data_IF_836634237172
#
_entry.id   IF_836634237172
#
_cell.length_a   1.000
_cell.length_b   1.000
_cell.length_c   1.000
_cell.angle_alpha   90.00
_cell.angle_beta   90.00
_cell.angle_gamma   90.00
#
_symmetry.space_group_name_H-M   'P 1'
#
loop_
_entity.id
_entity.type
_entity.pdbx_description
1 polymer ?
#
# COMPACT_ATOMS: atom_id res chain seq x y z
N UNK A 1 -21.15 15.43 6.09
CA UNK A 1 -20.49 14.29 5.59
C UNK A 1 -19.11 14.30 5.43
N UNK A 2 -17.94 13.60 5.79
CA UNK A 2 -16.90 13.59 4.57
C UNK A 2 -16.98 13.31 3.88
N UNK A 3 -16.19 14.04 2.83
CA UNK A 3 -16.21 13.91 1.25
C UNK A 3 -15.89 12.56 1.23
N UNK A 4 -15.30 11.65 1.48
CA UNK A 4 -14.34 10.25 1.48
C UNK A 4 -15.46 9.07 1.41
N UNK A 5 -16.54 9.40 2.22
CA UNK A 5 -17.88 8.62 2.32
C UNK A 5 -19.22 8.39 1.75
N UNK A 6 -19.15 9.59 0.55
CA UNK A 6 -19.85 9.74 -0.22
C UNK A 6 -19.94 8.59 -1.48
N UNK A 7 -21.25 7.84 -1.25
CA UNK A 7 -21.33 6.96 -2.33
C UNK A 7 -21.37 7.22 -3.84
N UNK A 8 -21.50 8.58 -4.18
CA UNK A 8 -21.79 9.02 -5.84
C UNK A 8 -20.71 9.45 -6.10
N UNK A 9 -20.96 10.11 -7.22
CA UNK A 9 -20.00 10.92 -8.00
C UNK A 9 -19.66 12.44 -7.24
N UNK A 10 -18.63 13.21 -7.06
CA UNK A 10 -18.30 14.51 -6.02
C UNK A 10 -18.78 15.60 -7.15
N UNK A 11 -19.66 16.32 -6.44
CA UNK A 11 -20.47 17.10 -6.51
C UNK A 11 -19.46 18.99 -7.01
N UNK A 12 -19.95 19.90 -7.55
CA UNK A 12 -18.40 20.89 -8.21
C UNK A 12 -17.93 21.26 -6.53
N UNK A 13 -18.96 21.42 -5.74
CA UNK A 13 -18.93 21.87 -4.38
C UNK A 13 -17.89 20.55 -3.36
N UNK A 14 -18.45 20.11 -3.44
CA UNK A 14 -17.51 18.86 -3.15
C UNK A 14 -15.98 18.58 -3.37
N UNK A 15 -15.59 18.93 -4.88
CA UNK A 15 -14.64 18.96 -5.32
C UNK A 15 -14.01 20.24 -4.68
N UNK A 16 -14.36 21.60 -4.91
CA UNK A 16 -13.83 22.53 -4.08
C UNK A 16 -13.04 22.48 -2.53
N UNK A 17 -14.34 21.72 -1.67
CA UNK A 17 -13.62 21.17 -0.53
C UNK A 17 -12.42 20.49 -0.61
N UNK A 18 -12.67 19.50 -1.55
CA UNK A 18 -11.80 18.79 -1.36
C UNK A 18 -10.46 19.24 -2.00
N UNK A 19 -10.63 19.64 -2.91
CA UNK A 19 -9.01 20.53 -3.15
C UNK A 19 -8.10 21.94 -2.07
N UNK A 20 -9.18 22.09 -1.14
CA UNK A 20 -9.14 23.19 -0.17
C UNK A 20 -8.27 22.07 1.14
N UNK A 21 -8.69 21.06 1.13
CA UNK A 21 -8.31 20.57 2.67
C UNK A 21 -7.05 20.30 3.17
N UNK A 22 -5.65 20.11 1.64
CA UNK A 22 -4.76 19.90 1.77
C UNK A 22 -4.01 21.30 2.55
N UNK A 23 -4.37 22.45 2.22
CA UNK A 23 -4.48 23.90 2.88
C UNK A 23 -4.62 23.77 4.54
N UNK A 24 -5.62 23.63 4.59
CA UNK A 24 -6.70 23.74 6.07
C UNK A 24 -5.82 23.35 6.62
N UNK A 25 -5.85 21.55 6.48
CA UNK A 25 -4.64 20.32 7.19
C UNK A 25 -3.28 21.12 7.71
N UNK A 26 -2.56 21.58 6.84
CA UNK A 26 -1.13 22.08 6.97
C UNK A 26 -1.41 23.51 7.91
N UNK A 27 -2.35 24.11 7.73
CA UNK A 27 -2.79 25.13 8.48
C UNK A 27 -3.15 24.63 10.22
N UNK A 28 -3.97 23.93 10.33
CA UNK A 28 -4.27 23.01 11.46
C UNK A 28 -3.14 22.59 12.59
N UNK A 29 -1.91 22.07 11.58
CA UNK A 29 -1.02 21.21 12.01
C UNK A 29 0.17 22.56 12.53
N UNK A 30 0.24 23.26 11.33
CA UNK A 30 0.80 24.51 11.88
C UNK A 30 0.81 25.68 13.11
N UNK A 31 -0.80 25.96 13.46
CA UNK A 31 -1.67 26.22 14.22
C UNK A 31 -1.49 25.56 15.74
N UNK A 32 -1.50 24.30 15.79
CA UNK A 32 -0.99 23.24 17.17
C UNK A 32 -0.03 23.86 18.15
N UNK A 33 0.56 24.25 17.60
CA UNK A 33 2.49 24.56 18.37
C UNK A 33 2.83 24.13 18.72
N UNK A 34 2.95 22.89 18.35
CA UNK A 34 4.37 21.48 18.11
C UNK A 34 5.20 21.74 17.77
N UNK A 35 6.24 22.18 18.49
CA UNK A 35 7.55 22.28 17.56
C UNK A 35 8.11 20.81 16.87
N UNK A 36 8.54 21.32 15.24
CA UNK A 36 8.75 19.90 14.63
C UNK A 36 8.13 19.41 13.90
N UNK A 37 6.71 20.06 13.64
CA UNK A 37 5.77 19.63 12.65
C UNK A 37 5.81 20.20 11.35
N UNK A 38 7.02 21.02 11.30
CA UNK A 38 6.95 21.80 9.75
C UNK A 38 6.87 20.39 8.87
N UNK A 39 7.48 19.68 8.49
CA UNK A 39 7.62 18.72 7.47
C UNK A 39 6.23 17.96 7.33
N UNK A 40 5.77 17.79 8.48
CA UNK A 40 4.53 17.06 8.47
C UNK A 40 3.70 18.02 7.56
N UNK A 41 3.46 19.16 8.75
CA UNK A 41 3.00 20.75 7.47
C UNK A 41 3.00 20.36 5.93
N UNK A 42 3.99 20.34 5.69
CA UNK A 42 4.43 19.92 4.15
C UNK A 42 4.01 19.53 3.22
N UNK A 43 4.06 18.15 4.31
CA UNK A 43 3.56 16.58 3.77
C UNK A 43 1.77 16.81 3.82
N UNK A 44 1.11 17.58 4.38
CA UNK A 44 0.09 17.50 4.42
C UNK A 44 -0.39 18.65 3.13
N UNK A 45 0.13 19.69 2.71
CA UNK A 45 -0.03 20.88 1.94
C UNK A 45 0.19 20.17 0.67
N UNK A 46 1.61 19.15 0.13
CA UNK A 46 1.79 18.94 -0.91
C UNK A 46 1.69 17.62 -1.55
N UNK A 47 0.82 16.52 -0.44
CA UNK A 47 0.31 15.05 -1.45
C UNK A 47 0.00 14.49 -1.91
N UNK A 48 -1.27 15.77 -2.03
CA UNK A 48 -1.99 15.60 -3.79
C UNK A 48 -1.63 16.60 -4.73
N UNK A 49 -0.29 17.41 -4.62
CA UNK A 49 0.47 18.16 -6.22
C UNK A 49 0.92 16.30 -6.74
N UNK A 50 1.23 16.85 -8.23
CA UNK A 50 1.65 15.84 -9.34
C UNK A 50 3.02 16.86 -9.82
N UNK A 51 3.61 16.20 -10.15
CA UNK A 51 5.00 16.86 -10.99
C UNK A 51 4.79 17.46 -12.50
N UNK A 52 3.50 16.60 -12.95
CA UNK A 52 2.61 17.24 -14.64
C UNK A 52 2.03 18.26 -14.01
N UNK A 53 1.84 19.08 -12.96
CA UNK A 53 1.06 19.86 -12.94
C UNK A 53 -0.61 19.34 -12.80
N UNK A 54 -1.02 18.10 -12.55
CA UNK A 54 -2.11 18.07 -12.76
C UNK A 54 -2.93 17.34 -11.35
N UNK A 55 -2.08 18.47 -10.29
CA UNK A 55 -2.48 18.30 -9.00
C UNK A 55 -2.84 19.19 -7.95
N UNK A 56 -2.95 19.18 -6.69
CA UNK A 56 -3.74 20.29 -6.18
C UNK A 56 -2.95 20.47 -4.96
N UNK A 57 -3.14 21.44 -4.04
CA UNK A 57 -2.89 22.83 -4.12
C UNK A 57 -1.98 23.36 -5.44
N UNK A 58 -2.27 24.25 -6.10
CA UNK A 58 -1.11 25.02 -7.08
C UNK A 58 -0.67 26.01 -6.45
N UNK A 59 0.76 25.85 -6.29
CA UNK A 59 1.32 26.64 -5.68
C UNK A 59 2.28 27.42 -6.32
N UNK A 60 2.43 29.17 -6.23
CA UNK A 60 2.49 30.03 -7.62
C UNK A 60 4.46 29.80 -7.29
N UNK A 61 4.93 29.54 -6.66
CA UNK A 61 6.65 29.22 -6.17
C UNK A 61 7.15 28.67 -7.54
N UNK A 62 6.73 27.50 -8.07
CA UNK A 62 7.26 26.93 -9.34
C UNK A 62 8.02 25.69 -8.67
N UNK A 63 8.49 25.33 -7.80
CA UNK A 63 9.26 24.45 -7.16
C UNK A 63 8.52 23.23 -7.01
N UNK A 64 9.45 22.47 -6.92
CA UNK A 64 9.47 20.56 -6.73
C UNK A 64 8.67 20.44 -5.42
N UNK A 65 7.60 19.24 -5.62
CA UNK A 65 7.02 18.70 -4.55
C UNK A 65 8.16 18.10 -3.31
N UNK A 66 7.95 18.58 -2.42
CA UNK A 66 8.93 17.87 -1.37
C UNK A 66 9.02 16.63 -1.06
N UNK A 67 10.17 15.98 -0.97
CA UNK A 67 10.10 14.36 -1.21
C UNK A 67 9.41 13.56 -0.33
N UNK A 68 9.44 13.69 0.99
CA UNK A 68 8.40 13.75 1.84
C UNK A 68 7.19 13.60 1.64
N UNK A 69 6.55 14.42 1.10
CA UNK A 69 4.99 14.69 0.83
C UNK A 69 5.19 13.90 -0.89
N UNK A 70 6.10 14.00 -1.96
CA UNK A 70 6.04 12.76 -3.12
C UNK A 70 5.92 11.63 -2.43
N UNK A 71 6.60 11.17 -1.65
CA UNK A 71 6.55 9.80 -1.51
C UNK A 71 5.45 9.67 -0.02
N UNK A 72 5.02 10.13 0.26
CA UNK A 72 3.38 10.26 0.62
C UNK A 72 1.97 9.69 -0.52
N UNK A 73 2.46 10.92 -1.34
CA UNK A 73 1.46 10.98 -2.27
C UNK A 73 1.56 9.54 -3.10
N UNK A 74 2.56 8.82 -2.60
CA UNK A 74 2.42 7.43 -3.39
C UNK A 74 1.90 6.15 -2.66
N UNK A 75 2.16 6.73 -1.45
CA UNK A 75 1.07 5.59 -0.20
C UNK A 75 0.91 5.77 0.03
N UNK A 76 -0.18 6.91 -0.13
CA UNK A 76 -1.52 7.46 -0.08
C UNK A 76 -2.62 6.79 -1.16
N UNK A 77 -2.14 6.93 -2.23
CA UNK A 77 -2.90 6.67 -3.65
C UNK A 77 -2.68 4.71 -3.59
N UNK A 78 -1.31 4.23 -3.01
CA UNK A 78 -1.48 2.93 -2.61
C UNK A 78 -2.43 2.40 -1.69
N UNK A 79 -2.87 2.69 -0.50
CA UNK A 79 -3.87 3.12 0.45
C UNK A 79 -5.09 2.86 -0.32
N UNK A 80 -4.97 4.04 -0.96
CA UNK A 80 -6.68 4.03 -1.29
C UNK A 80 -7.10 3.03 -1.98
N UNK A 81 -6.40 2.72 -3.34
CA UNK A 81 -6.48 1.57 -3.94
C UNK A 81 -6.86 0.28 -3.34
N UNK A 82 -5.84 0.00 -1.82
CA UNK A 82 -6.38 -1.43 -1.47
C UNK A 82 -6.87 -1.68 -0.43
N UNK A 83 -7.27 -0.34 -0.02
CA UNK A 83 -8.86 0.17 0.81
C UNK A 83 -9.93 -0.64 0.66
N UNK A 84 -11.07 -1.24 1.76
CA UNK A 84 -12.34 -1.07 1.35
C UNK A 84 -12.65 0.08 1.71
N UNK A 85 -13.69 0.54 0.48
CA UNK A 85 -14.22 1.75 0.23
C UNK A 85 -15.51 1.61 -0.08
N UNK A 86 -16.79 1.94 0.49
CA UNK A 86 -18.15 1.72 -0.17
C UNK A 86 -18.68 1.80 -1.42
N UNK A 87 -17.82 2.47 -1.98
CA UNK A 87 -17.87 3.15 -3.69
C UNK A 87 -17.37 2.09 -4.94
N UNK A 88 -16.52 1.78 -4.12
CA UNK A 88 -15.93 1.23 -4.90
C UNK A 88 -15.10 -0.64 -4.10
N UNK A 89 -14.77 -1.24 -5.48
CA UNK A 89 -13.64 -2.72 -4.61
C UNK A 89 -12.22 -2.07 -4.94
N UNK A 90 -12.27 -3.11 -3.81
CA UNK A 90 -11.09 -2.83 -3.26
C UNK A 90 -9.82 -3.38 -4.59
N UNK A 91 -8.48 -3.24 -4.60
CA UNK A 91 -7.95 -3.35 -5.71
C UNK A 91 -6.86 -4.74 -4.97
N UNK A 92 -6.38 -5.59 -5.51
CA UNK A 92 -5.00 -6.45 -5.01
C UNK A 92 -3.65 -5.51 -4.85
N UNK A 93 -3.45 -6.07 -3.91
CA UNK A 93 -1.93 -5.79 -3.73
C UNK A 93 -0.84 -5.10 -4.85
N UNK A 94 -0.80 -6.41 -5.68
CA UNK A 94 0.01 -5.93 -7.15
C UNK A 94 -0.35 -5.58 -7.94
N UNK A 95 -2.01 -5.57 -8.24
CA UNK A 95 -2.15 -4.74 -9.02
C UNK A 95 -1.96 -2.99 -8.57
N UNK A 96 -2.03 -2.83 -7.37
CA UNK A 96 -2.43 -1.44 -6.72
C UNK A 96 -0.75 -0.89 -7.31
N UNK A 97 0.06 -1.81 -6.89
CA UNK A 97 1.87 -1.37 -7.14
C UNK A 97 2.00 -1.48 -8.91
N UNK A 98 1.10 -2.70 -9.78
CA UNK A 98 1.24 -1.48 -10.79
C UNK A 98 0.63 -0.63 -11.59
N UNK A 99 -0.04 0.22 -10.58
CA UNK A 99 -0.98 1.16 -11.39
C UNK A 99 -0.29 2.56 -10.73
N UNK A 100 0.33 2.33 -9.40
CA UNK A 100 1.24 3.52 -9.26
C UNK A 100 2.43 3.25 -10.15
N UNK A 101 3.02 2.16 -10.18
CA UNK A 101 4.11 2.13 -11.15
C UNK A 101 4.14 2.80 -12.70
N UNK A 102 2.91 2.62 -13.02
CA UNK A 102 2.35 3.33 -14.70
C UNK A 102 1.93 4.70 -14.19
N UNK A 103 1.86 5.70 -13.49
CA UNK A 103 1.85 6.73 -12.68
C UNK A 103 2.92 7.23 -12.56
N UNK A 104 4.57 7.09 -12.68
CA UNK A 104 5.52 7.14 -12.79
C UNK A 104 6.00 8.34 -13.74
N UNK A 105 6.41 9.64 -13.29
CA UNK A 105 6.77 10.59 -14.47
C UNK A 105 5.74 11.15 -14.68
N UNK A 106 4.76 11.04 -14.26
CA UNK A 106 2.97 12.03 -14.57
C UNK A 106 2.75 12.07 -13.30
N UNK A 107 2.07 11.11 -12.39
CA UNK A 107 1.12 11.47 -11.29
C UNK A 107 2.19 11.13 -9.87
N UNK A 108 3.25 10.77 -9.97
CA UNK A 108 4.49 10.60 -9.11
C UNK A 108 5.51 10.85 -9.53
N UNK A 109 6.56 11.22 -8.93
CA UNK A 109 7.92 11.36 -9.33
C UNK A 109 8.60 10.00 -9.12
N UNK A 110 9.37 9.95 -10.13
CA UNK A 110 10.15 8.96 -10.58
C UNK A 110 10.85 7.98 -9.20
N UNK A 111 11.37 8.93 -8.65
CA UNK A 111 12.42 8.23 -7.64
C UNK A 111 12.04 7.81 -6.47
N UNK A 112 10.49 8.93 -5.92
CA UNK A 112 10.09 8.03 -5.14
C UNK A 112 8.81 6.47 -5.53
N UNK A 113 8.50 6.42 -6.39
CA UNK A 113 7.74 5.39 -6.81
C UNK A 113 8.96 4.09 -6.86
N UNK A 114 10.54 4.31 -7.55
CA UNK A 114 11.69 3.62 -7.12
C UNK A 114 11.93 2.82 -5.80
N UNK A 115 11.98 4.09 -5.23
CA UNK A 115 12.04 3.56 -3.53
C UNK A 115 10.87 2.76 -2.78
N UNK A 116 9.37 3.53 -3.53
CA UNK A 116 8.30 2.46 -2.98
C UNK A 116 8.59 1.03 -3.30
N UNK A 117 8.76 1.06 -4.55
CA UNK A 117 8.62 -0.65 -5.01
C UNK A 117 10.28 -1.38 -4.78
N UNK A 118 11.77 -0.31 -4.26
CA UNK A 118 12.03 -0.92 -3.90
C UNK A 118 12.39 -1.94 -2.90
N UNK A 119 10.77 -1.38 -1.82
CA UNK A 119 10.61 -2.13 -0.79
C UNK A 119 9.69 -2.69 -0.45
N UNK A 120 8.69 -2.17 -1.43
CA UNK A 120 7.44 -3.23 -1.45
C UNK A 120 7.54 -4.46 -2.41
N UNK A 121 8.21 -4.46 -3.51
CA UNK A 121 8.49 -5.52 -4.16
C UNK A 121 7.49 -5.56 -5.33
N UNK A 122 7.54 -6.72 -5.66
CA UNK A 122 5.87 -6.93 -6.92
C UNK A 122 4.91 -7.75 -5.82
N UNK A 123 5.12 -7.83 -4.96
CA UNK A 123 4.35 -8.86 -3.99
C UNK A 123 4.44 -8.72 -2.57
N UNK A 124 3.85 -7.55 -2.11
CA UNK A 124 3.90 -6.79 -0.61
C UNK A 124 3.61 -7.59 0.50
N UNK A 125 4.55 -7.53 1.55
CA UNK A 125 3.90 -8.24 2.72
C UNK A 125 2.48 -8.15 2.21
N UNK A 126 1.97 -9.33 3.12
CA UNK A 126 0.32 -9.23 3.10
C UNK A 126 -0.61 -9.34 1.37
N UNK A 127 0.26 -9.56 0.96
CA UNK A 127 -0.35 -10.47 -0.34
C UNK A 127 -1.56 -11.11 -0.55
N UNK A 128 -2.39 -11.46 -0.30
CA UNK A 128 -3.29 -12.79 -0.47
C UNK A 128 -3.11 -13.68 -1.79
N UNK A 129 -3.25 -15.01 -1.55
CA UNK A 129 -3.06 -15.58 -2.93
C UNK A 129 -4.00 -16.73 -3.30
N UNK A 130 -5.24 -17.14 -3.67
CA UNK A 130 -5.92 -18.13 -4.02
C UNK A 130 -4.85 -19.43 -4.98
N UNK A 131 -4.62 -20.59 -3.93
CA UNK A 131 -4.27 -21.42 -4.58
C UNK A 131 -5.04 -22.23 -5.06
N UNK A 132 -4.52 -23.05 -6.28
CA UNK A 132 -5.71 -23.96 -7.23
C UNK A 132 -5.95 -25.18 -6.22
N UNK A 133 -5.23 -25.36 -4.99
CA UNK A 133 -5.74 -26.15 -4.18
C UNK A 133 -7.16 -25.96 -3.90
N UNK A 134 -7.08 -24.44 -3.59
CA UNK A 134 -8.62 -23.43 -2.96
C UNK A 134 -7.97 -23.21 -1.66
N UNK A 135 -7.09 -23.05 -1.22
CA UNK A 135 -6.60 -22.46 0.16
C UNK A 135 -6.06 -21.29 -0.14
N UNK A 136 -6.00 -19.94 0.69
CA UNK A 136 -5.16 -19.20 0.66
C UNK A 136 -3.97 -18.97 1.41
N UNK A 137 -2.90 -18.15 0.43
CA UNK A 137 -1.65 -17.68 1.38
C UNK A 137 -1.65 -16.39 1.12
N UNK A 138 -1.21 -16.36 2.56
CA UNK A 138 -0.63 -15.03 3.03
C UNK A 138 0.93 -14.72 2.97
N UNK A 139 1.32 -14.06 1.09
CA UNK A 139 2.39 -13.95 1.13
C UNK A 139 3.26 -12.83 1.98
N UNK A 140 4.35 -13.22 2.21
CA UNK A 140 5.67 -12.67 2.50
C UNK A 140 6.15 -11.98 1.88
N UNK A 141 7.08 -13.17 0.91
CA UNK A 141 8.19 -12.41 0.24
C UNK A 141 8.06 -13.05 -0.92
N UNK A 142 8.27 -12.57 -1.93
CA UNK A 142 8.54 -13.46 -3.78
C UNK A 142 9.51 -13.83 -4.10
N UNK A 143 10.21 -14.88 -3.98
CA UNK A 143 11.72 -15.69 -4.22
C UNK A 143 11.52 -16.17 -5.48
N UNK A 144 12.64 -16.82 -5.97
CA UNK A 144 12.75 -17.57 -7.56
C UNK A 144 12.13 -18.62 -7.32
N UNK A 145 11.08 -18.48 -8.60
CA UNK A 145 10.07 -19.29 -8.81
C UNK A 145 8.43 -19.47 -7.82
N UNK A 146 8.84 -18.63 -6.76
CA UNK A 146 7.48 -18.24 -6.22
C UNK A 146 7.10 -17.92 -5.38
N UNK A 147 6.32 -18.02 -4.43
CA UNK A 147 5.89 -16.96 -3.30
C UNK A 147 6.55 -17.66 -1.60
N UNK A 148 6.92 -17.29 -0.99
CA UNK A 148 7.23 -17.59 0.56
C UNK A 148 6.07 -16.76 1.19
N UNK A 149 5.48 -17.94 2.40
CA UNK A 149 3.93 -17.37 2.82
C UNK A 149 3.58 -18.24 3.59
N UNK A 150 2.31 -18.22 4.56
CA UNK A 150 1.89 -18.78 5.21
C UNK A 150 0.41 -19.11 4.23
N UNK A 151 -0.13 -20.71 4.81
CA UNK A 151 -1.30 -20.89 4.53
C UNK A 151 -2.32 -20.22 5.56
N UNK A 152 -3.29 -19.61 5.26
CA UNK A 152 -3.97 -18.89 6.06
C UNK A 152 -5.56 -19.22 5.89
N UNK A 153 -6.04 -19.57 5.40
CA UNK A 153 -6.98 -20.58 5.02
C UNK A 153 -6.95 -21.81 4.48
N UNK A 154 -8.00 -22.82 4.83
CA UNK A 154 -7.99 -23.74 4.01
C UNK A 154 -8.85 -23.94 2.36
N UNK A 155 -8.98 -25.06 1.88
CA UNK A 155 -9.40 -25.22 0.79
C UNK A 155 -11.19 -25.26 1.24
N UNK A 156 -11.68 -25.55 2.46
CA UNK A 156 -13.32 -25.47 2.39
C UNK A 156 -13.29 -23.66 2.86
N UNK A 157 -12.43 -22.70 2.90
CA UNK A 157 -12.80 -21.38 3.20
C UNK A 157 -12.65 -20.99 5.06
N UNK A 158 -12.22 -22.34 5.59
CA UNK A 158 -11.95 -21.74 6.91
C UNK A 158 -10.48 -21.47 7.58
N UNK A 159 -10.45 -20.32 8.39
CA UNK A 159 -9.42 -20.16 9.04
C UNK A 159 -8.66 -20.80 9.65
N UNK A 160 -7.39 -20.93 9.31
CA UNK A 160 -6.48 -21.83 10.00
C UNK A 160 -5.62 -21.20 11.53
N UNK A 161 -6.23 -21.59 12.41
CA UNK A 161 -5.63 -21.02 13.93
C UNK A 161 -4.54 -21.22 13.57
N UNK A 162 -3.64 -21.46 13.38
CA UNK A 162 -1.75 -21.90 13.42
C UNK A 162 -1.56 -21.93 11.60
N UNK A 163 -1.20 -20.68 11.30
CA UNK A 163 -0.97 -20.23 9.67
C UNK A 163 0.51 -21.45 9.15
N UNK A 164 0.69 -21.86 8.75
CA UNK A 164 1.71 -22.97 8.62
C UNK A 164 2.47 -22.57 7.12
N UNK A 165 3.83 -22.48 7.54
CA UNK A 165 4.86 -21.63 6.67
C UNK A 165 4.81 -22.66 5.65
N UNK A 166 5.03 -21.62 4.30
CA UNK A 166 5.36 -22.61 3.30
C UNK A 166 5.83 -21.64 2.01
N UNK A 167 6.27 -22.44 1.32
CA UNK A 167 6.74 -21.74 -0.24
C UNK A 167 6.16 -22.57 -1.25
N UNK A 168 4.83 -21.21 -2.46
CA UNK A 168 4.12 -22.20 -3.37
C UNK A 168 5.33 -21.62 -4.42
N UNK A 169 5.10 -22.63 -5.74
CA UNK A 169 5.36 -21.81 -6.77
C UNK A 169 4.44 -21.25 -7.64
N UNK A 170 4.77 -20.79 -8.37
CA UNK A 170 3.85 -19.21 -9.11
C UNK A 170 2.42 -20.39 -9.85
N UNK A 171 3.41 -21.30 -10.70
CA UNK A 171 2.10 -22.36 -11.39
C UNK A 171 1.13 -23.01 -10.44
N UNK A 172 1.28 -22.60 -9.12
CA UNK A 172 0.40 -23.12 -8.06
C UNK A 172 -0.58 -22.12 -7.91
N UNK A 173 -0.24 -21.29 -8.27
CA UNK A 173 -1.24 -19.79 -7.98
C UNK A 173 -2.06 -19.76 -8.98
N UNK A 174 -3.59 -19.43 -8.80
CA UNK A 174 -5.03 -19.38 -9.47
C UNK A 174 -4.56 -18.04 -9.40
N UNK A 175 -4.82 -16.71 -8.35
CA UNK A 175 -4.72 -15.24 -8.68
C UNK A 175 -4.11 -14.51 -7.23
N UNK A 176 -4.09 -13.62 -7.46
CA UNK A 176 -4.13 -13.00 -6.21
C UNK A 176 -5.78 -12.22 -5.62
N UNK A 177 -5.80 -11.36 -4.16
CA UNK A 177 -7.21 -11.73 -4.00
C UNK A 177 -7.02 -10.16 -3.11
N UNK A 178 -8.24 -9.36 -3.53
CA UNK A 178 -8.05 -7.97 -2.87
C UNK A 178 -8.53 -8.56 -1.15
N UNK A 179 -8.45 -7.44 -0.74
CA UNK A 179 -8.99 -7.48 0.54
C UNK A 179 -10.57 -7.94 1.10
N UNK A 180 -11.26 -7.86 -0.16
CA UNK A 180 -12.67 -8.29 0.03
C UNK A 180 -12.92 -9.63 -0.61
N UNK A 181 -12.10 -10.36 -0.84
CA UNK A 181 -11.78 -11.96 -1.46
C UNK A 181 -11.88 -13.00 -0.45
N UNK A 182 -11.09 -12.66 0.86
CA UNK A 182 -11.05 -13.59 1.67
C UNK A 182 -10.73 -12.70 3.16
N UNK A 183 -11.15 -13.67 4.17
CA UNK A 183 -11.28 -13.18 5.60
C UNK A 183 -10.30 -13.03 5.73
N UNK A 184 -8.89 -13.61 5.94
CA UNK A 184 -7.32 -13.45 6.27
C UNK A 184 -7.05 -11.55 6.30
N UNK A 185 -6.78 -11.58 7.51
CA UNK A 185 -6.53 -9.96 7.54
C UNK A 185 -4.72 -9.94 7.92
N UNK A 186 -4.14 -9.77 7.12
CA UNK A 186 -2.94 -9.76 7.55
C UNK A 186 -2.02 -8.98 8.64
N UNK A 187 -2.74 -7.81 9.06
CA UNK A 187 -2.41 -7.33 10.11
C UNK A 187 -2.60 -8.89 11.49
N UNK A 188 -3.47 -9.18 11.83
CA UNK A 188 -3.50 -10.80 12.55
C UNK A 188 -2.64 -11.38 12.38
N UNK A 189 -1.46 -11.34 11.47
CA UNK A 189 -0.79 -11.83 11.22
C UNK A 189 0.62 -12.05 11.27
N UNK A 190 1.25 -10.62 11.78
CA UNK A 190 2.02 -9.81 11.95
C UNK A 190 3.37 -10.61 12.85
N UNK A 191 2.85 -10.91 13.87
CA UNK A 191 3.72 -12.14 14.84
C UNK A 191 4.38 -13.52 14.17
N UNK A 192 3.57 -13.76 13.19
CA UNK A 192 3.72 -15.26 12.36
C UNK A 192 4.50 -14.58 11.55
N UNK A 193 4.65 -13.76 10.97
CA UNK A 193 5.55 -13.27 10.02
C UNK A 193 6.76 -12.83 10.53
N UNK A 194 7.16 -12.47 11.10
CA UNK A 194 8.11 -11.86 12.01
C UNK A 194 8.57 -13.12 12.61
N UNK A 195 8.00 -14.15 13.15
CA UNK A 195 8.67 -15.51 13.64
C UNK A 195 9.60 -15.85 12.28
N UNK A 196 8.91 -16.05 10.92
CA UNK A 196 9.50 -16.74 10.16
C UNK A 196 10.56 -15.88 9.43
N UNK A 197 10.52 -14.29 9.72
CA UNK A 197 11.75 -13.83 9.37
C UNK A 197 13.00 -13.75 10.27
N UNK A 198 12.51 -14.22 11.56
CA UNK A 198 13.81 -14.57 12.57
C UNK A 198 14.16 -15.42 12.16
N UNK A 199 13.74 -16.65 11.85
CA UNK A 199 13.88 -18.31 11.52
C UNK A 199 14.83 -18.12 10.54
N UNK A 200 14.68 -17.54 9.36
CA UNK A 200 15.61 -17.73 8.04
C UNK A 200 16.50 -16.66 7.65
N UNK A 201 16.78 -15.77 8.47
CA UNK A 201 17.88 -14.35 9.03
C UNK A 201 18.67 -15.12 10.28
N UNK A 202 18.20 -16.25 10.97
CA UNK A 202 19.05 -16.67 12.11
C UNK A 202 20.07 -17.89 11.30
N UNK A 203 20.07 -18.19 10.40
CA UNK A 203 20.89 -19.37 9.96
C UNK A 203 22.51 -18.50 9.23
N UNK A 204 23.38 -18.78 9.81
CA UNK A 204 24.77 -18.29 9.61
C UNK A 204 25.05 -19.33 8.23
N UNK A 205 25.91 -18.32 7.25
CA UNK A 205 26.13 -19.53 6.39
C UNK A 205 27.39 -19.89 6.61
N UNK A 206 26.83 -21.13 7.18
CA UNK A 206 28.04 -22.60 7.22
C UNK A 206 28.77 -22.18 6.23
N UNK A 207 29.50 -21.94 6.09
CA UNK A 207 30.63 -21.93 4.95
C UNK A 207 31.84 -22.62 5.49
N UNK A 208 31.34 -24.25 5.60
CA UNK A 208 32.44 -25.49 6.01
C UNK A 208 33.57 -26.34 5.03
N UNK A 209 34.67 -25.44 4.77
CA UNK A 209 35.86 -26.47 4.17
C UNK A 209 36.28 -26.01 3.05
#
# INVERSE_FOLDING_TARGET
>A
PEVIDDPGPLDPLQWERLRRYPMASAAVILGGGVPGTEVAAVMALEHKRRPDGGGYPALQDGRDVHPAAALLSVVDVYEALTARRPYRRAETNGNAVRIVATGSGSEFDPGMVNLFLSRFGHTPPGSCFRLRSGEVLLGVEAIDGGVRGLIAEDADGELLHIPQPTHVPFDAIQGELSVLETSVRPAAYLDHVEAIERRTQGRPSGGGR
#
